data_IF_258729209246
#
_entry.id   IF_258729209246
#
_cell.length_a   1.000
_cell.length_b   1.000
_cell.length_c   1.000
_cell.angle_alpha   90.00
_cell.angle_beta   90.00
_cell.angle_gamma   90.00
#
_symmetry.space_group_name_H-M   'P 1'
#
loop_
_entity.id
_entity.type
_entity.pdbx_description
1 polymer ?
#
# COMPACT_ATOMS: atom_id res chain seq x y z
N UNK A 1 -20.37 4.75 -9.20
CA UNK A 1 -19.93 3.60 -8.11
C UNK A 1 -18.69 3.86 -7.85
N UNK A 2 -18.34 3.46 -6.77
CA UNK A 2 -16.88 3.66 -5.68
C UNK A 2 -15.79 2.14 -6.10
N UNK A 3 -15.03 2.52 -6.31
CA UNK A 3 -14.55 1.38 -6.52
C UNK A 3 -14.45 0.51 -4.79
N UNK A 4 -14.24 -1.24 -4.92
CA UNK A 4 -14.40 -1.55 -3.53
C UNK A 4 -13.03 -2.93 -4.07
N UNK A 5 -12.51 -3.45 -2.74
CA UNK A 5 -12.25 -4.35 -2.65
C UNK A 5 -12.00 -5.98 -3.57
N UNK A 6 -11.44 -6.08 -4.37
CA UNK A 6 -11.30 -6.98 -5.30
C UNK A 6 -12.24 -6.79 -6.06
N UNK A 7 -12.23 -5.73 -6.62
CA UNK A 7 -13.18 -5.14 -7.97
C UNK A 7 -11.91 -5.42 -8.74
N UNK A 8 -12.05 -5.38 -10.62
CA UNK A 8 -11.33 -5.49 -11.30
C UNK A 8 -12.09 -4.14 -12.33
N UNK A 9 -10.71 -3.23 -12.64
CA UNK A 9 -10.70 -2.42 -13.81
C UNK A 9 -9.72 -2.74 -15.13
N UNK A 10 -10.48 -3.23 -16.26
CA UNK A 10 -9.98 -3.36 -17.32
C UNK A 10 -9.63 -1.46 -17.80
N UNK A 11 -8.41 -0.91 -18.34
CA UNK A 11 -8.08 0.47 -19.08
C UNK A 11 -7.26 -0.64 -20.36
N UNK A 12 -7.39 -0.14 -21.23
CA UNK A 12 -6.80 -0.34 -22.90
C UNK A 12 -6.09 -1.87 -22.81
N UNK A 13 -6.85 -3.27 -22.26
CA UNK A 13 -6.42 -4.70 -21.99
C UNK A 13 -5.86 -4.79 -21.10
N UNK A 14 -5.37 -4.04 -20.32
CA UNK A 14 -4.96 -4.16 -18.79
C UNK A 14 -5.89 -4.47 -17.55
N UNK A 15 -5.35 -5.35 -17.12
CA UNK A 15 -6.45 -5.57 -15.91
C UNK A 15 -5.90 -5.03 -14.50
N UNK A 16 -6.70 -4.36 -14.32
CA UNK A 16 -5.86 -3.60 -12.58
C UNK A 16 -6.50 -4.34 -11.24
N UNK A 17 -6.36 -5.12 -10.38
CA UNK A 17 -6.85 -5.41 -9.54
C UNK A 17 -6.88 -4.47 -8.19
N UNK A 18 -8.15 -3.62 -7.76
CA UNK A 18 -8.70 -3.32 -6.98
C UNK A 18 -8.26 -3.39 -5.44
N UNK A 19 -7.12 -3.31 -4.43
CA UNK A 19 -6.84 -3.63 -3.29
C UNK A 19 -6.82 -1.97 -2.30
N UNK A 20 -8.03 -2.34 -1.60
CA UNK A 20 -8.24 -1.24 -0.51
C UNK A 20 -7.53 -1.17 -0.17
N UNK A 21 -6.79 -0.02 0.54
CA UNK A 21 -5.63 0.68 1.45
C UNK A 21 -6.34 1.67 2.30
N UNK A 22 -7.00 1.66 2.78
CA UNK A 22 -7.50 3.00 3.90
C UNK A 22 -6.58 3.14 4.58
N UNK A 23 -6.14 4.72 5.17
CA UNK A 23 -5.35 5.17 6.12
C UNK A 23 -4.76 6.42 5.93
N UNK A 24 -3.86 6.49 5.10
CA UNK A 24 -4.01 8.25 4.49
C UNK A 24 -5.18 8.90 4.11
N UNK A 25 -6.19 8.33 3.38
CA UNK A 25 -7.45 8.69 3.68
C UNK A 25 -8.75 7.32 3.31
N UNK A 26 -10.02 7.52 3.43
CA UNK A 26 -10.88 6.34 3.86
C UNK A 26 -10.85 5.56 2.46
N UNK A 27 -10.63 6.55 1.53
CA UNK A 27 -11.14 6.18 0.25
C UNK A 27 -9.51 5.45 -0.43
N UNK A 28 -8.46 5.52 0.26
CA UNK A 28 -7.45 5.30 -0.64
C UNK A 28 -7.62 3.33 -0.88
N UNK A 29 -6.94 3.59 -2.45
CA UNK A 29 -6.96 2.28 -3.44
C UNK A 29 -5.78 2.18 -3.56
N UNK A 30 -5.41 0.66 -4.04
CA UNK A 30 -3.94 0.61 -4.87
C UNK A 30 -4.43 -0.42 -5.80
N UNK A 31 -3.63 -0.17 -7.15
CA UNK A 31 -3.97 -1.18 -8.08
C UNK A 31 -2.75 -2.21 -8.05
N UNK A 32 -3.18 -3.09 -8.44
CA UNK A 32 -2.09 -4.37 -8.85
C UNK A 32 -2.34 -4.47 -10.38
N UNK A 33 -1.40 -5.14 -11.06
CA UNK A 33 -1.32 -5.78 -11.97
C UNK A 33 0.30 -6.48 -12.71
N UNK A 34 0.34 -7.76 -12.72
CA UNK A 34 1.44 -8.20 -13.53
C UNK A 34 2.44 -7.76 -12.77
N UNK A 35 2.75 -7.42 -11.38
CA UNK A 35 3.97 -8.09 -10.21
C UNK A 35 4.34 -5.91 -10.37
N UNK A 36 3.39 -5.19 -10.57
CA UNK A 36 3.64 -4.17 -10.52
C UNK A 36 2.11 -3.04 -9.35
N UNK A 37 2.40 -2.88 -8.13
CA UNK A 37 1.33 -1.94 -7.43
C UNK A 37 1.73 -0.40 -7.84
N UNK A 38 0.48 0.28 -8.31
CA UNK A 38 0.01 1.32 -7.66
C UNK A 38 -0.58 1.87 -6.48
N UNK A 39 0.25 2.12 -5.43
CA UNK A 39 0.16 2.24 -4.33
C UNK A 39 -0.22 3.56 -3.72
N UNK A 40 -0.50 4.72 -4.89
CA UNK A 40 -0.99 6.38 -4.33
C UNK A 40 0.23 6.64 -3.10
N UNK A 41 -0.72 7.08 -1.92
CA UNK A 41 -0.54 7.41 -0.63
C UNK A 41 -0.25 6.29 0.22
N UNK A 42 -0.47 5.37 0.28
CA UNK A 42 -0.33 4.31 1.02
C UNK A 42 1.29 4.21 1.62
N UNK A 43 2.21 3.42 0.13
CA UNK A 43 3.28 3.14 1.14
C UNK A 43 3.95 4.00 -0.38
N UNK A 44 5.16 4.58 0.33
CA UNK A 44 6.51 5.07 -0.40
C UNK A 44 8.20 4.39 -0.36
N UNK A 45 8.54 5.16 -1.39
CA UNK A 45 10.04 4.28 -1.08
C UNK A 45 10.52 4.77 0.30
N UNK A 46 10.69 4.25 1.38
CA UNK A 46 11.11 4.10 2.83
C UNK A 46 10.70 5.59 3.21
N UNK A 47 8.91 5.57 3.58
CA UNK A 47 7.94 6.09 4.31
C UNK A 47 6.60 6.01 3.85
N UNK A 48 5.79 6.63 4.13
CA UNK A 48 4.30 6.59 4.32
C UNK A 48 3.40 7.39 4.27
N UNK A 49 2.19 7.44 3.85
CA UNK A 49 1.01 8.62 3.43
C UNK A 49 1.39 9.05 5.14
N UNK A 50 0.84 10.56 4.71
CA UNK A 50 0.29 11.57 6.56
C UNK A 50 -0.94 10.63 6.58
N UNK A 51 -1.45 10.76 7.87
CA UNK A 51 -2.35 10.03 8.62
C UNK A 51 -3.21 11.02 9.42
N UNK A 52 -2.70 12.40 9.39
CA UNK A 52 -3.12 13.19 10.90
C UNK A 52 -4.24 14.23 10.20
N UNK A 53 -4.88 14.05 9.03
CA UNK A 53 -5.83 15.34 8.52
C UNK A 53 -7.39 14.20 8.87
N UNK A 54 -8.13 15.06 8.29
CA UNK A 54 -9.79 14.46 8.71
C UNK A 54 -9.46 13.37 7.91
N UNK A 55 -10.26 11.92 8.36
CA UNK A 55 -10.18 10.92 7.95
C UNK A 55 -9.11 10.11 7.69
N UNK A 56 -7.91 10.36 8.34
CA UNK A 56 -6.65 9.78 8.03
C UNK A 56 -6.64 9.14 9.51
N UNK A 57 -5.80 7.67 9.33
CA UNK A 57 -5.69 6.59 10.50
C UNK A 57 -4.32 6.18 10.26
N UNK A 58 -3.66 6.08 11.34
CA UNK A 58 -2.08 5.45 11.33
C UNK A 58 -2.03 3.70 11.45
N UNK A 59 -3.04 3.25 12.25
CA UNK A 59 -3.07 2.35 12.59
C UNK A 59 -3.89 1.36 11.19
N UNK A 60 -4.92 1.96 10.45
CA UNK A 60 -5.32 1.33 9.53
C UNK A 60 -4.38 1.59 8.56
N UNK A 61 -3.84 2.58 8.51
CA UNK A 61 -2.84 2.57 7.32
C UNK A 61 -1.76 1.60 7.21
N UNK A 62 -1.22 1.26 8.53
CA UNK A 62 -0.19 0.03 8.33
C UNK A 62 -0.78 -1.03 8.45
N UNK A 63 -1.92 -1.25 8.45
CA UNK A 63 -2.70 -2.30 8.30
C UNK A 63 -2.65 -2.86 6.89
N UNK A 64 -2.91 -1.49 6.03
CA UNK A 64 -3.16 -1.86 4.64
C UNK A 64 -2.05 -2.05 4.18
N UNK A 65 -0.71 -1.22 4.70
CA UNK A 65 0.65 -1.30 4.28
C UNK A 65 1.15 -3.48 4.71
N UNK A 66 0.54 -3.78 6.14
CA UNK A 66 0.94 -4.80 6.21
C UNK A 66 0.38 -5.94 6.44
N UNK A 67 -1.17 -6.06 5.76
CA UNK A 67 -1.75 -7.29 5.90
C UNK A 67 -1.99 -7.41 4.36
N UNK A 68 -1.91 -6.11 3.15
CA UNK A 68 -2.39 -6.09 1.98
C UNK A 68 -1.50 -6.15 0.94
N UNK A 69 -0.39 -4.69 1.25
CA UNK A 69 0.51 -4.66 0.12
C UNK A 69 1.89 -5.54 0.52
N UNK A 70 2.29 -5.61 1.95
CA UNK A 70 3.47 -6.39 2.31
C UNK A 70 2.73 -8.35 1.83
N UNK A 71 1.87 -8.61 1.61
CA UNK A 71 1.57 -10.04 1.22
C UNK A 71 2.07 -10.08 -0.62
N UNK A 72 1.68 -9.01 -1.32
CA UNK A 72 2.57 -9.44 -2.67
C UNK A 72 3.69 -9.84 -2.66
N UNK A 73 4.28 -10.67 -3.96
CA UNK A 73 5.83 -10.95 -3.96
C UNK A 73 6.62 -10.07 -3.81
N UNK A 74 7.62 -10.14 -3.45
CA UNK A 74 9.09 -9.66 -2.67
C UNK A 74 9.39 -8.79 -4.39
N UNK A 75 9.20 -9.41 -5.13
CA UNK A 75 9.54 -8.67 -6.95
C UNK A 75 8.68 -7.30 -7.03
N UNK A 76 7.72 -7.35 -6.59
CA UNK A 76 6.49 -6.45 -6.77
C UNK A 76 7.02 -5.08 -7.03
N UNK A 77 7.26 -4.61 -7.74
CA UNK A 77 7.39 -2.98 -8.22
C UNK A 77 6.08 -1.97 -7.38
N UNK A 78 6.63 -1.23 -6.91
CA UNK A 78 6.10 -0.09 -6.45
C UNK A 78 5.93 1.16 -6.95
N UNK A 79 4.88 1.74 -7.75
CA UNK A 79 4.74 3.37 -8.01
C UNK A 79 4.18 3.70 -7.38
N UNK A 80 4.85 4.39 -6.25
CA UNK A 80 4.08 5.22 -5.23
C UNK A 80 3.02 6.78 -5.78
N UNK A 81 2.44 7.59 -5.66
CA UNK A 81 1.66 8.59 -5.91
C UNK A 81 3.23 10.16 -5.82
N UNK A 82 3.99 9.40 -5.09
CA UNK A 82 5.37 10.73 -4.26
C UNK A 82 6.39 9.59 -4.02
N UNK A 83 7.26 10.46 -4.08
CA UNK A 83 8.96 9.59 -4.04
C UNK A 83 9.41 9.08 -5.74
N UNK A 84 10.52 7.86 -5.56
CA UNK A 84 10.70 6.94 -6.28
C UNK A 84 10.24 5.68 -6.16
N UNK A 85 10.12 5.22 -7.58
CA UNK A 85 9.90 3.57 -7.57
C UNK A 85 10.77 2.71 -5.99
N UNK A 86 9.52 1.89 -5.93
CA UNK A 86 11.19 0.73 -5.00
C UNK A 86 9.72 -0.51 -4.99
N UNK A 87 10.47 -1.74 -4.45
CA UNK A 87 9.69 -3.09 -3.71
C UNK A 87 9.07 -3.47 -2.91
N UNK A 88 8.19 -4.33 -3.00
CA UNK A 88 7.54 -5.12 -1.61
C UNK A 88 8.75 -5.50 -0.57
N UNK A 89 9.88 -5.96 -1.80
CA UNK A 89 10.44 -6.65 -0.46
C UNK A 89 11.58 -5.74 0.04
N UNK A 90 12.23 -4.59 -0.85
CA UNK A 90 13.14 -3.97 0.21
C UNK A 90 12.31 -2.85 1.27
N UNK A 91 10.65 -2.49 0.48
CA UNK A 91 9.86 -2.23 1.77
C UNK A 91 9.62 -2.92 2.98
N UNK A 92 9.37 -4.21 2.96
CA UNK A 92 9.52 -5.21 3.85
C UNK A 92 10.41 -5.11 4.70
N UNK A 93 11.78 -5.13 4.31
CA UNK A 93 13.09 -5.31 5.22
C UNK A 93 14.27 -3.80 5.87
N UNK A 94 13.30 -2.82 4.87
CA UNK A 94 14.08 -1.28 5.12
C UNK A 94 13.06 -0.07 5.65
N UNK A 95 11.77 -0.41 5.59
CA UNK A 95 11.10 1.12 5.85
C UNK A 95 10.69 0.76 6.95
N UNK A 96 11.29 2.20 7.92
CA UNK A 96 11.38 2.02 9.39
C UNK A 96 10.07 1.66 9.60
N UNK A 97 8.85 2.29 9.52
CA UNK A 97 7.69 2.53 9.42
C UNK A 97 7.10 1.21 9.81
N UNK A 98 7.50 -0.14 8.56
CA UNK A 98 7.11 -0.67 8.29
C UNK A 98 8.04 -2.07 9.51
N UNK A 99 9.03 -1.80 9.72
CA UNK A 99 9.74 -2.24 10.79
C UNK A 99 9.48 -1.99 11.79
N UNK A 100 8.74 -0.85 12.63
CA UNK A 100 8.44 -0.32 14.06
C UNK A 100 7.00 -1.32 13.90
N UNK A 101 6.28 -1.57 12.63
CA UNK A 101 4.62 -2.06 13.05
C UNK A 101 5.15 -3.51 13.52
N UNK A 102 6.00 -4.06 12.54
CA UNK A 102 6.02 -5.45 12.70
C UNK A 102 6.73 -5.98 14.12
N UNK A 103 7.85 -5.48 14.48
CA UNK A 103 7.93 -5.46 16.10
C UNK A 103 7.28 -5.02 17.13
N UNK A 104 6.02 -3.89 17.08
CA UNK A 104 5.34 -3.79 17.42
C UNK A 104 4.20 -4.88 17.64
N UNK A 105 4.00 -5.86 16.81
CA UNK A 105 3.08 -6.96 16.22
C UNK A 105 3.42 -8.33 17.07
N UNK A 106 5.00 -8.31 16.78
CA UNK A 106 5.55 -9.56 17.27
C UNK A 106 5.51 -9.37 19.09
N UNK A 107 5.21 -8.35 20.03
CA UNK A 107 5.04 -8.24 20.97
C UNK A 107 3.85 -8.16 21.69
N UNK A 108 3.06 -8.60 20.87
CA UNK A 108 1.76 -8.74 21.43
C UNK A 108 1.38 -10.22 21.22
#
# INVERSE_FOLDING_TARGET
ALLAEGDEVEVAGIKLKVIHTPGHTPGSVSFYTNGIVFSGDTLFRGSIGRTDMPGGDYRQEMSSIVDRLLELPDDTIVLPGHMQETKIGIERQANPFVLEELARRRSQ
#
